data_IF_256994966002
#
_entry.id   IF_256994966002
#
_cell.length_a   1.000
_cell.length_b   1.000
_cell.length_c   1.000
_cell.angle_alpha   90.00
_cell.angle_beta   90.00
_cell.angle_gamma   90.00
#
_symmetry.space_group_name_H-M   'P 1'
#
loop_
_entity.id
_entity.type
_entity.pdbx_description
1 polymer ?
2 non-polymer ?
3 water ?
#
# COMPACT_ATOMS: atom_id res chain seq x y z
N UNK A 7 -15.27 8.53 21.28
CA UNK A 7 -16.03 7.40 21.81
C UNK A 7 -15.18 6.57 22.78
N UNK A 8 -15.78 6.09 23.87
CA UNK A 8 -14.99 5.47 24.92
C UNK A 8 -14.37 4.16 24.45
N UNK A 9 -13.25 3.75 25.05
CA UNK A 9 -12.62 2.49 24.67
C UNK A 9 -13.44 1.29 25.09
N UNK A 10 -13.24 0.19 24.37
CA UNK A 10 -13.81 -1.11 24.70
C UNK A 10 -12.65 -2.07 24.96
N UNK A 11 -12.97 -3.18 25.65
CA UNK A 11 -11.95 -4.21 25.83
C UNK A 11 -11.60 -4.85 24.49
N UNK A 12 -10.43 -5.50 24.45
CA UNK A 12 -10.05 -6.24 23.26
C UNK A 12 -11.07 -7.32 22.93
N UNK A 13 -11.57 -8.02 23.96
CA UNK A 13 -12.57 -9.06 23.72
C UNK A 13 -13.84 -8.48 23.13
N UNK A 14 -14.28 -7.32 23.65
CA UNK A 14 -15.51 -6.71 23.14
C UNK A 14 -15.33 -6.27 21.70
N UNK A 15 -14.17 -5.71 21.37
CA UNK A 15 -13.88 -5.34 19.99
C UNK A 15 -13.94 -6.55 19.08
N UNK A 16 -13.31 -7.66 19.48
CA UNK A 16 -13.29 -8.85 18.65
C UNK A 16 -14.68 -9.47 18.51
N UNK A 17 -15.51 -9.33 19.54
CA UNK A 17 -16.88 -9.81 19.42
C UNK A 17 -17.69 -9.00 18.42
N UNK A 18 -17.23 -7.78 18.11
CA UNK A 18 -17.87 -6.93 17.12
C UNK A 18 -17.09 -6.89 15.80
N UNK A 19 -16.48 -8.00 15.41
CA UNK A 19 -15.74 -8.01 14.15
C UNK A 19 -16.69 -7.89 12.96
N UNK A 20 -16.10 -7.66 11.78
CA UNK A 20 -16.88 -7.55 10.56
C UNK A 20 -17.72 -8.81 10.35
N UNK A 21 -19.02 -8.61 10.15
CA UNK A 21 -19.98 -9.70 10.08
C UNK A 21 -20.24 -10.04 8.62
N UNK A 22 -20.08 -11.32 8.28
CA UNK A 22 -20.18 -11.76 6.89
C UNK A 22 -20.47 -13.25 6.85
N UNK A 23 -21.26 -13.66 5.86
CA UNK A 23 -21.69 -15.06 5.71
C UNK A 23 -20.68 -15.79 4.84
N UNK A 24 -19.60 -16.30 5.47
CA UNK A 24 -18.55 -16.97 4.72
C UNK A 24 -19.03 -18.27 4.08
N UNK A 25 -20.06 -18.92 4.65
CA UNK A 25 -20.50 -20.19 4.11
C UNK A 25 -21.09 -20.03 2.71
N UNK A 26 -21.72 -18.89 2.43
CA UNK A 26 -22.38 -18.65 1.16
C UNK A 26 -21.47 -17.99 0.12
N UNK A 27 -20.23 -17.68 0.48
CA UNK A 27 -19.33 -16.90 -0.35
C UNK A 27 -18.18 -17.77 -0.84
N UNK A 28 -17.78 -17.60 -2.10
CA UNK A 28 -16.59 -18.25 -2.63
C UNK A 28 -15.55 -17.17 -2.89
N UNK A 29 -14.51 -17.04 -2.06
CA UNK A 29 -13.45 -16.06 -2.34
C UNK A 29 -12.81 -16.35 -3.68
N UNK A 30 -12.54 -15.34 -4.50
CA UNK A 30 -11.91 -15.60 -5.81
C UNK A 30 -10.53 -16.21 -5.65
N UNK A 31 -10.27 -17.27 -6.41
CA UNK A 31 -8.99 -17.97 -6.35
C UNK A 31 -7.96 -17.15 -7.11
N UNK A 32 -6.76 -17.01 -6.54
CA UNK A 32 -5.70 -16.27 -7.21
C UNK A 32 -5.17 -17.07 -8.40
N UNK A 33 -5.20 -16.47 -9.59
CA UNK A 33 -4.81 -17.20 -10.77
C UNK A 33 -3.31 -17.52 -10.79
N UNK A 34 -2.48 -16.58 -10.35
CA UNK A 34 -1.02 -16.72 -10.41
C UNK A 34 -0.44 -16.68 -8.99
N UNK A 35 -0.33 -17.86 -8.37
CA UNK A 35 0.33 -17.94 -7.07
C UNK A 35 1.83 -17.80 -7.25
N UNK A 36 2.49 -17.15 -6.31
CA UNK A 36 3.93 -17.03 -6.36
C UNK A 36 4.36 -15.58 -6.47
N UNK A 37 5.66 -15.40 -6.62
CA UNK A 37 6.30 -14.07 -6.61
C UNK A 37 6.86 -13.81 -8.00
N UNK A 38 6.62 -12.59 -8.50
CA UNK A 38 7.05 -12.20 -9.84
C UNK A 38 7.66 -10.81 -9.79
N UNK A 39 8.92 -10.70 -10.21
CA UNK A 39 9.52 -9.39 -10.41
C UNK A 39 8.89 -8.70 -11.62
N UNK A 40 8.66 -7.40 -11.50
CA UNK A 40 8.04 -6.62 -12.56
C UNK A 40 8.85 -5.35 -12.80
N UNK A 41 8.65 -4.77 -13.98
CA UNK A 41 9.13 -3.44 -14.28
C UNK A 41 8.04 -2.71 -15.06
N UNK A 42 8.19 -1.39 -15.12
CA UNK A 42 7.31 -0.60 -15.95
C UNK A 42 8.10 0.61 -16.43
N UNK A 43 7.95 0.93 -17.71
CA UNK A 43 8.64 2.09 -18.28
C UNK A 43 7.95 3.38 -17.86
N UNK A 44 8.70 4.48 -17.96
CA UNK A 44 8.10 5.78 -17.77
C UNK A 44 6.97 6.00 -18.77
N UNK A 45 7.16 5.56 -20.03
CA UNK A 45 6.11 5.71 -21.01
C UNK A 45 4.83 5.01 -20.57
N UNK A 46 4.94 3.80 -20.02
CA UNK A 46 3.75 3.09 -19.54
C UNK A 46 3.13 3.81 -18.35
N UNK A 47 3.95 4.21 -17.37
CA UNK A 47 3.41 4.72 -16.12
C UNK A 47 2.84 6.12 -16.25
N UNK A 48 3.26 6.90 -17.25
CA UNK A 48 2.79 8.28 -17.26
C UNK A 48 1.29 8.36 -17.51
N UNK A 49 0.70 7.32 -18.12
CA UNK A 49 -0.75 7.28 -18.29
C UNK A 49 -1.49 6.87 -17.01
N UNK A 50 -0.77 6.49 -15.97
CA UNK A 50 -1.35 6.18 -14.66
C UNK A 50 -1.00 7.21 -13.60
N UNK A 51 -0.38 8.33 -13.97
CA UNK A 51 -0.05 9.35 -12.98
C UNK A 51 -1.31 10.07 -12.54
N UNK A 52 -1.41 10.33 -11.23
CA UNK A 52 -2.39 11.24 -10.66
C UNK A 52 -1.65 12.56 -10.45
N UNK A 53 -1.94 13.56 -11.29
CA UNK A 53 -1.20 14.81 -11.26
C UNK A 53 -1.58 15.73 -10.11
N UNK A 54 -2.72 15.52 -9.46
CA UNK A 54 -3.15 16.47 -8.44
C UNK A 54 -2.18 16.57 -7.26
N UNK A 55 -1.66 15.47 -6.69
CA UNK A 55 -0.66 15.61 -5.63
C UNK A 55 0.63 16.24 -6.10
N UNK A 56 0.95 16.20 -7.38
CA UNK A 56 2.14 16.88 -7.89
C UNK A 56 2.00 18.39 -7.72
N UNK A 57 0.84 18.93 -8.10
CA UNK A 57 0.60 20.36 -7.93
C UNK A 57 0.53 20.73 -6.46
N UNK A 58 0.02 19.84 -5.60
CA UNK A 58 0.02 20.12 -4.16
C UNK A 58 1.44 20.26 -3.63
N UNK A 59 2.36 19.44 -4.13
CA UNK A 59 3.76 19.56 -3.73
C UNK A 59 4.32 20.93 -4.10
N UNK A 60 3.86 21.49 -5.21
CA UNK A 60 4.27 22.81 -5.64
C UNK A 60 3.44 23.93 -5.02
N UNK A 61 2.60 23.62 -4.04
CA UNK A 61 1.81 24.59 -3.28
C UNK A 61 0.72 25.26 -4.11
N UNK A 62 0.13 24.54 -5.06
CA UNK A 62 -0.94 25.07 -5.87
C UNK A 62 -2.21 24.28 -5.61
N UNK A 63 -3.33 24.98 -5.47
CA UNK A 63 -4.61 24.38 -5.17
C UNK A 63 -5.40 24.17 -6.45
N UNK A 64 -6.17 23.09 -6.50
CA UNK A 64 -6.99 22.78 -7.66
C UNK A 64 -6.71 21.37 -8.14
N UNK A 65 -7.72 20.76 -8.76
CA UNK A 65 -7.61 19.42 -9.29
C UNK A 65 -7.17 19.48 -10.75
N UNK A 66 -6.28 18.57 -11.12
CA UNK A 66 -5.93 18.39 -12.52
C UNK A 66 -7.05 17.60 -13.22
N UNK A 67 -7.42 17.96 -14.45
CA UNK A 67 -6.83 18.96 -15.35
C UNK A 67 -7.37 20.40 -15.23
N UNK A 68 -8.43 20.62 -14.44
CA UNK A 68 -9.04 21.95 -14.39
C UNK A 68 -8.07 23.01 -13.92
N UNK A 69 -7.11 22.64 -13.07
CA UNK A 69 -6.14 23.61 -12.55
C UNK A 69 -5.39 24.32 -13.68
N UNK A 70 -5.21 23.64 -14.82
CA UNK A 70 -4.48 24.24 -15.92
C UNK A 70 -5.20 25.46 -16.50
N UNK A 71 -6.53 25.47 -16.45
CA UNK A 71 -7.33 26.56 -16.98
C UNK A 71 -7.73 27.56 -15.90
N UNK A 72 -7.10 27.49 -14.73
CA UNK A 72 -7.36 28.45 -13.67
C UNK A 72 -6.87 29.84 -14.05
N UNK A 73 -7.64 30.85 -13.63
CA UNK A 73 -7.35 32.23 -14.04
C UNK A 73 -6.29 32.91 -13.20
N UNK A 74 -5.99 32.39 -12.01
CA UNK A 74 -4.97 32.97 -11.13
C UNK A 74 -3.71 32.10 -11.06
N UNK A 75 -3.88 30.78 -11.04
CA UNK A 75 -2.75 29.87 -10.90
C UNK A 75 -2.47 29.05 -12.16
N UNK A 76 -3.34 29.13 -13.17
CA UNK A 76 -3.23 28.25 -14.33
C UNK A 76 -1.94 28.41 -15.10
N UNK A 77 -1.44 29.65 -15.23
CA UNK A 77 -0.23 29.87 -16.00
C UNK A 77 0.98 29.23 -15.33
N UNK A 78 1.14 29.43 -14.03
CA UNK A 78 2.20 28.73 -13.31
C UNK A 78 2.02 27.21 -13.39
N UNK A 79 0.79 26.72 -13.25
CA UNK A 79 0.55 25.28 -13.32
C UNK A 79 0.93 24.73 -14.68
N UNK A 80 0.63 25.48 -15.75
CA UNK A 80 0.99 25.03 -17.10
C UNK A 80 2.50 24.94 -17.26
N UNK A 81 3.25 25.91 -16.72
CA UNK A 81 4.71 25.85 -16.81
C UNK A 81 5.26 24.67 -16.02
N UNK A 82 4.76 24.45 -14.81
CA UNK A 82 5.17 23.27 -14.03
C UNK A 82 4.87 21.98 -14.78
N UNK A 83 3.69 21.88 -15.38
CA UNK A 83 3.31 20.67 -16.11
C UNK A 83 4.19 20.46 -17.33
N UNK A 84 4.48 21.54 -18.06
CA UNK A 84 5.38 21.43 -19.21
C UNK A 84 6.78 21.02 -18.79
N UNK A 85 7.32 21.65 -17.73
CA UNK A 85 8.65 21.26 -17.26
C UNK A 85 8.67 19.82 -16.78
N UNK A 86 7.60 19.40 -16.10
CA UNK A 86 7.54 18.01 -15.62
C UNK A 86 7.54 17.03 -16.79
N UNK A 87 6.75 17.31 -17.83
CA UNK A 87 6.69 16.38 -18.94
C UNK A 87 7.95 16.42 -19.80
N UNK A 88 8.58 17.59 -19.90
CA UNK A 88 9.89 17.64 -20.54
C UNK A 88 10.92 16.79 -19.79
N UNK A 89 10.87 16.83 -18.45
CA UNK A 89 11.81 15.99 -17.70
C UNK A 89 11.47 14.51 -17.82
N UNK A 90 10.18 14.15 -17.78
CA UNK A 90 9.81 12.76 -18.04
C UNK A 90 10.30 12.30 -19.40
N UNK A 91 10.17 13.14 -20.44
CA UNK A 91 10.65 12.77 -21.77
C UNK A 91 12.13 12.45 -21.74
N UNK A 92 12.92 13.26 -21.02
CA UNK A 92 14.36 13.06 -20.97
C UNK A 92 14.72 11.81 -20.18
N UNK A 93 14.15 11.65 -18.99
CA UNK A 93 14.37 10.45 -18.19
C UNK A 93 13.99 9.19 -18.97
N UNK A 94 12.90 9.28 -19.74
CA UNK A 94 12.43 8.14 -20.52
C UNK A 94 13.41 7.83 -21.65
N UNK A 95 13.81 8.85 -22.42
CA UNK A 95 14.67 8.60 -23.56
C UNK A 95 16.05 8.14 -23.14
N UNK A 96 16.56 8.66 -22.02
CA UNK A 96 17.89 8.36 -21.56
C UNK A 96 17.95 7.16 -20.62
N UNK A 97 16.79 6.64 -20.18
CA UNK A 97 16.71 5.47 -19.31
C UNK A 97 17.48 5.68 -18.01
N UNK A 98 17.39 6.89 -17.47
CA UNK A 98 18.14 7.26 -16.28
C UNK A 98 17.35 7.12 -14.99
N UNK A 99 16.06 6.82 -15.06
CA UNK A 99 15.24 6.53 -13.89
C UNK A 99 14.32 5.39 -14.28
N UNK A 100 14.46 4.25 -13.62
CA UNK A 100 13.86 3.00 -14.09
C UNK A 100 12.97 2.37 -13.04
N UNK A 101 11.64 2.55 -13.14
CA UNK A 101 10.75 1.99 -12.12
C UNK A 101 10.80 0.47 -12.09
N UNK A 102 10.76 -0.07 -10.87
CA UNK A 102 10.85 -1.51 -10.65
C UNK A 102 9.90 -1.91 -9.53
N UNK A 103 9.50 -3.19 -9.55
CA UNK A 103 8.62 -3.66 -8.50
C UNK A 103 8.63 -5.17 -8.41
N UNK A 104 7.81 -5.66 -7.48
CA UNK A 104 7.63 -7.10 -7.28
C UNK A 104 6.23 -7.30 -6.74
N UNK A 105 5.59 -8.41 -7.15
CA UNK A 105 4.23 -8.75 -6.73
C UNK A 105 4.21 -10.20 -6.30
N UNK A 106 3.33 -10.53 -5.34
CA UNK A 106 3.16 -11.92 -4.94
C UNK A 106 1.75 -12.21 -4.49
N UNK A 107 1.29 -13.44 -4.78
CA UNK A 107 0.00 -13.94 -4.30
C UNK A 107 0.21 -15.28 -3.60
N UNK A 108 -0.54 -15.48 -2.53
CA UNK A 108 -0.32 -16.61 -1.62
C UNK A 108 -1.65 -17.13 -1.07
N UNK A 109 -1.75 -18.43 -0.78
CA UNK A 109 -2.92 -18.92 -0.02
C UNK A 109 -2.89 -18.34 1.38
N UNK A 110 -4.06 -18.01 1.92
CA UNK A 110 -4.12 -17.32 3.21
C UNK A 110 -5.46 -17.61 3.88
N UNK A 111 -5.47 -17.53 5.21
CA UNK A 111 -6.71 -17.56 5.98
C UNK A 111 -6.53 -16.72 7.23
N UNK A 112 -7.63 -16.16 7.71
CA UNK A 112 -7.63 -15.41 8.95
C UNK A 112 -7.63 -16.36 10.15
N UNK A 113 -6.85 -15.99 11.17
CA UNK A 113 -7.00 -16.58 12.51
C UNK A 113 -6.95 -15.42 13.49
N UNK A 114 -8.09 -15.12 14.11
CA UNK A 114 -8.13 -14.01 15.05
C UNK A 114 -7.90 -12.69 14.34
N UNK A 115 -7.02 -11.86 14.89
CA UNK A 115 -6.69 -10.58 14.27
C UNK A 115 -5.53 -10.69 13.29
N UNK A 116 -5.11 -11.90 12.92
CA UNK A 116 -3.96 -12.10 12.05
C UNK A 116 -4.38 -12.86 10.79
N UNK A 117 -3.50 -12.79 9.78
CA UNK A 117 -3.69 -13.54 8.53
C UNK A 117 -2.52 -14.50 8.40
N UNK A 118 -2.82 -15.80 8.38
CA UNK A 118 -1.78 -16.80 8.10
C UNK A 118 -1.56 -16.87 6.59
N UNK A 119 -0.29 -16.88 6.19
CA UNK A 119 0.11 -17.00 4.78
C UNK A 119 0.82 -18.34 4.63
N UNK A 120 0.30 -19.20 3.75
CA UNK A 120 0.74 -20.60 3.69
C UNK A 120 1.79 -20.81 2.60
N UNK A 121 2.63 -21.83 2.83
CA UNK A 121 3.58 -22.27 1.80
C UNK A 121 2.88 -22.73 0.53
N UNK A 122 1.74 -23.40 0.68
CA UNK A 122 1.10 -24.01 -0.48
C UNK A 122 -0.36 -24.27 -0.18
N UNK A 123 -1.06 -24.84 -1.17
CA UNK A 123 -2.49 -25.05 -1.05
C UNK A 123 -2.88 -26.14 -0.04
N UNK A 124 -1.91 -26.86 0.54
CA UNK A 124 -2.30 -27.72 1.66
C UNK A 124 -2.72 -26.91 2.87
N UNK A 125 -2.32 -25.64 2.96
CA UNK A 125 -2.69 -24.77 4.06
C UNK A 125 -2.33 -25.36 5.42
N UNK A 126 -1.11 -25.90 5.50
CA UNK A 126 -0.59 -26.42 6.76
C UNK A 126 0.54 -25.49 7.23
N UNK A 127 1.70 -25.63 6.62
CA UNK A 127 2.84 -24.84 7.04
C UNK A 127 2.66 -23.37 6.68
N UNK A 128 2.89 -22.52 7.67
CA UNK A 128 2.76 -21.08 7.54
C UNK A 128 4.15 -20.53 7.25
N UNK A 129 4.28 -19.77 6.16
CA UNK A 129 5.56 -19.14 5.86
C UNK A 129 5.70 -17.79 6.55
N UNK A 130 4.59 -17.07 6.73
CA UNK A 130 4.60 -15.77 7.40
C UNK A 130 3.21 -15.53 7.97
N UNK A 131 3.16 -14.69 9.00
CA UNK A 131 1.89 -14.18 9.50
C UNK A 131 1.86 -12.68 9.28
N UNK A 132 0.77 -12.22 8.66
CA UNK A 132 0.48 -10.78 8.56
C UNK A 132 -0.35 -10.39 9.79
N UNK A 133 0.22 -9.58 10.68
CA UNK A 133 -0.45 -9.21 11.92
C UNK A 133 -1.20 -7.91 11.74
N UNK A 134 -2.40 -7.83 12.31
CA UNK A 134 -3.21 -6.62 12.21
C UNK A 134 -3.78 -6.19 13.56
N UNK A 135 -4.14 -4.92 13.61
CA UNK A 135 -4.76 -4.31 14.78
C UNK A 135 -6.24 -4.09 14.50
N UNK A 136 -7.00 -3.93 15.58
CA UNK A 136 -8.45 -3.79 15.52
C UNK A 136 -8.87 -2.49 16.19
N UNK A 137 -9.79 -1.77 15.54
CA UNK A 137 -10.42 -0.61 16.16
C UNK A 137 -10.91 -0.97 17.56
N UNK A 138 -10.70 -0.06 18.52
CA UNK A 138 -10.94 -0.43 19.91
C UNK A 138 -11.75 0.61 20.68
N UNK A 139 -12.69 1.28 20.01
CA UNK A 139 -13.64 2.16 20.67
C UNK A 139 -15.06 1.70 20.36
N UNK A 140 -16.02 2.30 21.07
CA UNK A 140 -17.42 1.92 20.91
C UNK A 140 -17.90 2.32 19.53
N UNK A 141 -18.42 1.35 18.78
CA UNK A 141 -18.91 1.58 17.43
C UNK A 141 -20.43 1.47 17.43
N UNK A 142 -21.08 2.45 16.82
CA UNK A 142 -22.53 2.48 16.70
C UNK A 142 -22.89 2.17 15.26
N UNK A 143 -23.49 1.01 15.03
CA UNK A 143 -23.88 0.62 13.69
C UNK A 143 -22.72 0.33 12.76
N UNK A 144 -21.59 -0.10 13.31
CA UNK A 144 -20.46 -0.51 12.50
C UNK A 144 -19.62 -1.49 13.31
N UNK A 145 -18.94 -2.38 12.60
CA UNK A 145 -18.01 -3.30 13.22
C UNK A 145 -16.82 -2.56 13.79
N UNK A 146 -16.12 -3.22 14.71
CA UNK A 146 -14.77 -2.82 15.10
C UNK A 146 -13.82 -3.47 14.10
N UNK A 147 -13.40 -2.70 13.10
CA UNK A 147 -12.75 -3.28 11.93
C UNK A 147 -11.31 -3.71 12.20
N UNK A 148 -10.92 -4.81 11.57
CA UNK A 148 -9.55 -5.30 11.50
C UNK A 148 -9.34 -5.84 10.08
N UNK A 149 -8.20 -5.53 9.46
CA UNK A 149 -8.02 -5.95 8.07
C UNK A 149 -8.12 -7.46 7.91
N UNK A 150 -7.77 -8.21 8.96
CA UNK A 150 -7.87 -9.67 8.88
C UNK A 150 -9.30 -10.14 8.61
N UNK A 151 -10.30 -9.32 9.01
CA UNK A 151 -11.70 -9.70 8.83
C UNK A 151 -12.08 -9.86 7.38
N UNK A 152 -11.29 -9.34 6.44
CA UNK A 152 -11.64 -9.42 5.03
C UNK A 152 -11.10 -10.68 4.37
N UNK A 153 -10.47 -11.59 5.14
CA UNK A 153 -9.99 -12.88 4.65
C UNK A 153 -10.78 -13.97 5.37
N UNK A 154 -11.14 -15.03 4.64
CA UNK A 154 -11.98 -16.07 5.23
C UNK A 154 -11.32 -16.67 6.46
N UNK A 155 -12.05 -16.84 7.56
CA UNK A 155 -11.50 -17.52 8.74
C UNK A 155 -11.09 -18.94 8.40
N UNK A 156 -9.98 -19.39 8.96
CA UNK A 156 -9.55 -20.77 8.76
C UNK A 156 -10.65 -21.75 9.14
N UNK A 157 -11.42 -21.43 10.20
CA UNK A 157 -12.50 -22.29 10.65
C UNK A 157 -13.59 -22.48 9.58
N UNK A 158 -13.76 -21.50 8.69
CA UNK A 158 -14.78 -21.61 7.64
C UNK A 158 -14.42 -22.64 6.58
N UNK A 159 -13.14 -23.01 6.50
CA UNK A 159 -12.70 -23.96 5.49
C UNK A 159 -12.63 -23.42 4.08
N UNK A 160 -12.86 -22.12 3.89
CA UNK A 160 -12.89 -21.55 2.53
C UNK A 160 -11.48 -21.21 2.06
N UNK A 161 -11.16 -21.58 0.83
CA UNK A 161 -9.86 -21.28 0.25
C UNK A 161 -9.77 -19.80 -0.09
N UNK A 162 -8.89 -19.08 0.60
CA UNK A 162 -8.72 -17.64 0.38
C UNK A 162 -7.25 -17.33 0.11
N UNK A 163 -7.00 -16.06 -0.23
CA UNK A 163 -5.72 -15.62 -0.77
C UNK A 163 -5.42 -14.21 -0.28
N UNK A 164 -4.13 -13.86 -0.33
CA UNK A 164 -3.65 -12.52 -0.02
C UNK A 164 -2.56 -12.17 -1.02
N UNK A 165 -2.43 -10.88 -1.33
CA UNK A 165 -1.35 -10.41 -2.17
C UNK A 165 -0.48 -9.40 -1.43
N UNK A 166 0.70 -9.17 -2.00
CA UNK A 166 1.55 -8.08 -1.52
C UNK A 166 2.33 -7.51 -2.70
N UNK A 167 2.85 -6.29 -2.52
CA UNK A 167 3.62 -5.64 -3.56
C UNK A 167 4.63 -4.67 -2.95
N UNK A 168 5.65 -4.35 -3.75
CA UNK A 168 6.55 -3.25 -3.46
C UNK A 168 6.97 -2.68 -4.80
N UNK A 169 6.88 -1.34 -4.95
CA UNK A 169 7.25 -0.67 -6.21
C UNK A 169 8.03 0.59 -5.88
N UNK A 170 8.86 1.01 -6.84
CA UNK A 170 9.63 2.24 -6.71
C UNK A 170 9.68 2.99 -8.03
N UNK A 171 9.75 4.32 -7.95
CA UNK A 171 10.00 5.12 -9.13
C UNK A 171 11.36 4.86 -9.77
N UNK A 172 12.31 4.32 -9.01
CA UNK A 172 13.60 3.97 -9.54
C UNK A 172 14.73 4.17 -8.56
N UNK A 173 15.74 3.30 -8.60
CA UNK A 173 16.83 3.40 -7.63
C UNK A 173 17.71 4.62 -7.86
N UNK A 174 17.61 5.23 -9.04
CA UNK A 174 18.46 6.36 -9.42
C UNK A 174 17.98 7.68 -8.84
N UNK A 175 16.86 7.70 -8.12
CA UNK A 175 16.29 8.95 -7.61
C UNK A 175 17.32 9.80 -6.85
N UNK A 176 18.04 9.20 -5.90
CA UNK A 176 18.99 9.97 -5.09
C UNK A 176 20.11 10.55 -5.94
N UNK A 177 20.63 9.78 -6.91
CA UNK A 177 21.74 10.27 -7.71
C UNK A 177 21.31 11.45 -8.57
N UNK A 178 20.08 11.42 -9.08
CA UNK A 178 19.60 12.53 -9.90
C UNK A 178 19.32 13.76 -9.04
N UNK A 179 18.69 13.56 -7.88
CA UNK A 179 18.43 14.68 -6.98
C UNK A 179 19.72 15.25 -6.43
N UNK A 180 20.68 14.39 -6.08
CA UNK A 180 21.92 14.88 -5.48
C UNK A 180 22.75 15.68 -6.48
N UNK A 181 22.63 15.35 -7.77
CA UNK A 181 23.32 16.12 -8.79
C UNK A 181 22.75 17.53 -8.89
N UNK A 182 21.42 17.65 -8.91
CA UNK A 182 20.81 18.98 -8.90
C UNK A 182 21.17 19.74 -7.63
N UNK A 183 21.21 19.04 -6.48
CA UNK A 183 21.60 19.70 -5.24
C UNK A 183 23.01 20.25 -5.33
N UNK A 184 23.93 19.50 -5.93
CA UNK A 184 25.30 19.96 -6.05
C UNK A 184 25.39 21.22 -6.91
N UNK A 185 24.48 21.37 -7.88
CA UNK A 185 24.42 22.54 -8.75
C UNK A 185 23.67 23.71 -8.12
N UNK A 186 23.17 23.55 -6.89
CA UNK A 186 22.27 24.52 -6.26
C UNK A 186 21.03 24.78 -7.10
N UNK A 187 20.55 23.74 -7.80
CA UNK A 187 19.35 23.83 -8.64
C UNK A 187 18.19 23.24 -7.85
N UNK A 188 17.64 24.05 -6.95
CA UNK A 188 16.58 23.56 -6.07
C UNK A 188 15.31 23.23 -6.85
N UNK A 189 15.01 24.00 -7.90
CA UNK A 189 13.81 23.74 -8.70
C UNK A 189 13.84 22.34 -9.27
N UNK A 190 14.94 21.96 -9.90
CA UNK A 190 15.00 20.65 -10.55
C UNK A 190 15.19 19.52 -9.54
N UNK A 191 15.82 19.79 -8.40
CA UNK A 191 15.84 18.78 -7.34
C UNK A 191 14.43 18.46 -6.87
N UNK A 192 13.62 19.48 -6.62
CA UNK A 192 12.22 19.28 -6.24
C UNK A 192 11.47 18.57 -7.36
N UNK A 193 11.71 18.97 -8.61
CA UNK A 193 10.99 18.39 -9.74
C UNK A 193 11.27 16.90 -9.88
N UNK A 194 12.54 16.49 -9.82
CA UNK A 194 12.84 15.08 -10.05
C UNK A 194 12.31 14.21 -8.92
N UNK A 195 12.39 14.70 -7.67
CA UNK A 195 11.82 13.94 -6.55
C UNK A 195 10.29 13.85 -6.67
N UNK A 196 9.65 14.92 -7.15
CA UNK A 196 8.20 14.92 -7.31
C UNK A 196 7.79 13.96 -8.43
N UNK A 197 8.58 13.91 -9.50
CA UNK A 197 8.30 12.97 -10.57
C UNK A 197 8.54 11.53 -10.14
N UNK A 198 9.62 11.27 -9.39
CA UNK A 198 9.82 9.91 -8.89
C UNK A 198 8.65 9.48 -8.02
N UNK A 199 8.14 10.41 -7.20
CA UNK A 199 6.97 10.14 -6.38
C UNK A 199 5.75 9.80 -7.24
N UNK A 200 5.49 10.62 -8.28
CA UNK A 200 4.37 10.30 -9.18
C UNK A 200 4.55 8.95 -9.84
N UNK A 201 5.78 8.60 -10.23
CA UNK A 201 6.01 7.31 -10.88
C UNK A 201 5.80 6.14 -9.92
N UNK A 202 6.25 6.28 -8.67
CA UNK A 202 6.03 5.21 -7.71
C UNK A 202 4.53 5.01 -7.47
N UNK A 203 3.80 6.10 -7.30
CA UNK A 203 2.36 6.00 -7.05
C UNK A 203 1.63 5.50 -8.29
N UNK A 204 2.07 5.91 -9.48
CA UNK A 204 1.50 5.38 -10.72
C UNK A 204 1.75 3.89 -10.85
N UNK A 205 2.96 3.44 -10.48
CA UNK A 205 3.25 2.00 -10.49
C UNK A 205 2.36 1.25 -9.50
N UNK A 206 2.13 1.82 -8.32
CA UNK A 206 1.21 1.14 -7.39
C UNK A 206 -0.19 1.02 -7.99
N UNK A 207 -0.64 2.07 -8.69
CA UNK A 207 -1.96 2.03 -9.31
C UNK A 207 -2.01 1.01 -10.46
N UNK A 208 -1.01 1.07 -11.34
CA UNK A 208 -0.96 0.16 -12.48
C UNK A 208 -0.84 -1.29 -12.02
N UNK A 209 0.05 -1.56 -11.06
CA UNK A 209 0.23 -2.94 -10.61
C UNK A 209 -1.02 -3.47 -9.93
N UNK A 210 -1.72 -2.63 -9.15
CA UNK A 210 -2.99 -3.06 -8.56
C UNK A 210 -4.00 -3.45 -9.63
N UNK A 211 -4.08 -2.67 -10.72
CA UNK A 211 -4.96 -3.04 -11.82
C UNK A 211 -4.54 -4.37 -12.43
N UNK A 212 -3.24 -4.57 -12.65
CA UNK A 212 -2.73 -5.85 -13.14
C UNK A 212 -3.13 -7.00 -12.22
N UNK A 213 -3.11 -6.77 -10.91
CA UNK A 213 -3.49 -7.81 -9.96
C UNK A 213 -4.98 -8.11 -10.07
N UNK A 214 -5.83 -7.07 -10.04
CA UNK A 214 -7.27 -7.31 -10.11
C UNK A 214 -7.64 -8.03 -11.39
N UNK A 215 -7.03 -7.63 -12.50
CA UNK A 215 -7.44 -8.13 -13.80
C UNK A 215 -6.78 -9.46 -14.18
N UNK A 216 -5.53 -9.67 -13.77
CA UNK A 216 -4.73 -10.78 -14.30
C UNK A 216 -4.11 -11.66 -13.21
N UNK A 217 -3.25 -11.10 -12.35
CA UNK A 217 -2.53 -11.94 -11.39
C UNK A 217 -3.49 -12.63 -10.42
N UNK A 218 -4.35 -11.85 -9.76
CA UNK A 218 -5.45 -12.43 -9.00
C UNK A 218 -6.59 -12.80 -9.94
N UNK A 219 -6.99 -11.86 -10.79
CA UNK A 219 -7.85 -12.20 -11.91
C UNK A 219 -9.32 -12.21 -11.59
N UNK A 220 -9.74 -11.55 -10.50
CA UNK A 220 -11.15 -11.53 -10.14
C UNK A 220 -11.95 -10.46 -10.89
N UNK A 221 -11.29 -9.55 -11.58
CA UNK A 221 -11.96 -8.53 -12.39
C UNK A 221 -11.35 -8.46 -13.79
N UNK A 222 -11.39 -9.55 -14.55
CA UNK A 222 -10.66 -9.59 -15.83
C UNK A 222 -11.19 -8.61 -16.86
N UNK A 223 -12.44 -8.17 -16.73
CA UNK A 223 -13.06 -7.30 -17.73
C UNK A 223 -13.26 -5.89 -17.22
N UNK A 224 -12.63 -5.54 -16.10
CA UNK A 224 -12.63 -4.17 -15.64
C UNK A 224 -12.09 -3.26 -16.73
N UNK A 225 -12.74 -2.11 -16.92
CA UNK A 225 -12.31 -1.13 -17.92
C UNK A 225 -12.53 0.27 -17.34
N UNK A 226 -11.67 0.67 -16.43
CA UNK A 226 -11.79 1.96 -15.77
C UNK A 226 -10.85 2.97 -16.40
N UNK A 227 -11.32 4.21 -16.47
CA UNK A 227 -10.44 5.32 -16.81
C UNK A 227 -9.52 5.64 -15.65
N UNK A 228 -8.49 6.43 -15.95
CA UNK A 228 -7.59 6.88 -14.88
C UNK A 228 -8.35 7.68 -13.83
N UNK A 229 -9.30 8.50 -14.25
CA UNK A 229 -10.10 9.24 -13.28
C UNK A 229 -10.89 8.30 -12.38
N UNK A 230 -11.38 7.19 -12.95
CA UNK A 230 -12.11 6.22 -12.14
C UNK A 230 -11.18 5.47 -11.20
N UNK A 231 -9.95 5.18 -11.64
CA UNK A 231 -8.96 4.60 -10.74
C UNK A 231 -8.65 5.54 -9.57
N UNK A 232 -8.48 6.83 -9.87
CA UNK A 232 -8.21 7.81 -8.81
C UNK A 232 -9.36 7.84 -7.82
N UNK A 233 -10.59 7.67 -8.30
CA UNK A 233 -11.75 7.64 -7.41
C UNK A 233 -11.95 6.29 -6.71
N UNK A 234 -11.07 5.31 -6.96
CA UNK A 234 -11.12 4.01 -6.29
C UNK A 234 -12.39 3.23 -6.65
N UNK A 235 -12.85 3.37 -7.89
CA UNK A 235 -14.09 2.73 -8.33
C UNK A 235 -13.81 1.31 -8.79
N UNK A 236 -13.10 0.55 -7.98
CA UNK A 236 -12.84 -0.86 -8.25
C UNK A 236 -13.09 -1.64 -6.98
N UNK A 237 -13.13 -2.96 -7.13
CA UNK A 237 -13.33 -3.89 -6.01
C UNK A 237 -11.98 -4.24 -5.40
N UNK A 238 -11.87 -4.13 -4.08
CA UNK A 238 -10.67 -4.48 -3.36
C UNK A 238 -9.85 -3.26 -2.97
N UNK A 239 -8.89 -3.51 -2.07
CA UNK A 239 -8.04 -2.45 -1.54
C UNK A 239 -6.58 -2.88 -1.56
N UNK A 240 -5.69 -1.89 -1.40
CA UNK A 240 -4.25 -2.13 -1.36
C UNK A 240 -3.61 -1.42 -0.16
N UNK A 241 -4.05 -1.73 1.06
CA UNK A 241 -3.58 -0.97 2.23
C UNK A 241 -2.08 -1.12 2.44
N UNK A 242 -1.46 -0.03 2.89
CA UNK A 242 -0.02 0.06 3.00
C UNK A 242 0.40 0.23 4.46
N UNK A 243 1.33 -0.57 4.97
CA UNK A 243 1.82 -0.37 6.34
C UNK A 243 2.29 1.06 6.56
N UNK A 244 1.88 1.62 7.69
CA UNK A 244 2.10 3.02 8.03
C UNK A 244 0.86 3.89 7.89
N UNK A 245 -0.09 3.47 7.05
CA UNK A 245 -1.34 4.19 6.84
C UNK A 245 -2.36 3.74 7.87
N UNK A 246 -3.49 4.45 7.99
CA UNK A 246 -4.30 4.31 9.22
C UNK A 246 -4.93 2.95 9.47
N UNK A 247 -5.20 2.11 8.45
CA UNK A 247 -5.77 0.79 8.73
C UNK A 247 -4.72 -0.23 9.18
N UNK A 248 -3.44 0.08 8.95
CA UNK A 248 -2.34 -0.80 9.35
C UNK A 248 -1.16 0.09 9.65
N UNK A 249 -1.20 0.80 10.79
CA UNK A 249 -0.19 1.83 11.05
C UNK A 249 1.17 1.31 11.47
N UNK A 250 1.32 0.02 11.75
CA UNK A 250 2.53 -0.50 12.38
C UNK A 250 3.57 -0.82 11.30
N UNK A 251 4.64 -0.02 11.28
CA UNK A 251 5.61 -0.03 10.17
C UNK A 251 6.43 -1.30 10.08
N UNK A 252 6.64 -2.01 11.20
CA UNK A 252 7.52 -3.17 11.14
C UNK A 252 6.94 -4.30 10.30
N UNK A 253 5.65 -4.23 9.98
CA UNK A 253 5.09 -5.23 9.07
C UNK A 253 5.69 -5.15 7.67
N UNK A 254 6.36 -4.05 7.32
CA UNK A 254 7.06 -4.02 6.05
C UNK A 254 8.14 -5.08 5.97
N UNK A 255 8.70 -5.48 7.13
CA UNK A 255 9.69 -6.56 7.10
C UNK A 255 9.07 -7.86 6.58
N UNK A 256 7.81 -8.10 6.92
CA UNK A 256 7.14 -9.30 6.43
C UNK A 256 6.98 -9.25 4.91
N UNK A 257 6.61 -8.09 4.36
CA UNK A 257 6.52 -7.96 2.90
C UNK A 257 7.88 -8.16 2.27
N UNK A 258 8.93 -7.58 2.87
CA UNK A 258 10.27 -7.71 2.32
C UNK A 258 10.71 -9.18 2.25
N UNK A 259 10.34 -9.98 3.26
CA UNK A 259 10.67 -11.39 3.27
C UNK A 259 9.80 -12.19 2.30
N UNK A 260 8.48 -11.95 2.34
CA UNK A 260 7.53 -12.69 1.50
C UNK A 260 7.87 -12.56 0.02
N UNK A 261 8.22 -11.34 -0.41
CA UNK A 261 8.45 -11.06 -1.83
C UNK A 261 9.92 -11.04 -2.22
N UNK A 262 10.83 -11.27 -1.27
CA UNK A 262 12.25 -11.07 -1.49
C UNK A 262 12.49 -9.73 -2.19
N UNK A 263 11.95 -8.67 -1.58
CA UNK A 263 11.91 -7.36 -2.23
C UNK A 263 13.31 -6.89 -2.64
N UNK A 264 14.29 -6.99 -1.73
CA UNK A 264 15.59 -6.41 -2.05
C UNK A 264 16.25 -7.14 -3.21
N UNK A 265 16.12 -8.48 -3.25
CA UNK A 265 16.69 -9.25 -4.35
C UNK A 265 16.05 -8.86 -5.68
N UNK A 266 14.73 -8.67 -5.70
CA UNK A 266 14.00 -8.47 -6.94
C UNK A 266 13.94 -7.03 -7.41
N UNK A 267 14.18 -6.05 -6.54
CA UNK A 267 14.01 -4.64 -6.88
C UNK A 267 15.14 -3.72 -6.47
N UNK A 268 16.01 -4.15 -5.55
CA UNK A 268 16.96 -3.25 -4.94
C UNK A 268 16.42 -2.36 -3.82
N UNK A 269 15.13 -2.41 -3.54
CA UNK A 269 14.55 -1.57 -2.48
C UNK A 269 14.92 -2.12 -1.11
N UNK A 270 15.13 -1.20 -0.16
CA UNK A 270 15.62 -1.52 1.18
C UNK A 270 14.71 -0.92 2.24
N UNK A 271 14.81 -1.43 3.47
CA UNK A 271 14.16 -0.90 4.66
C UNK A 271 15.21 -0.31 5.59
N UNK A 272 14.89 0.83 6.23
CA UNK A 272 15.77 1.42 7.23
C UNK A 272 15.48 0.83 8.62
N UNK A 273 16.22 1.30 9.62
CA UNK A 273 15.98 0.87 10.99
C UNK A 273 14.65 1.39 11.51
N UNK A 274 14.15 2.49 10.96
CA UNK A 274 12.81 2.98 11.26
C UNK A 274 11.76 2.29 10.43
N UNK A 275 12.16 1.35 9.58
CA UNK A 275 11.30 0.66 8.62
C UNK A 275 10.75 1.61 7.55
N UNK A 276 11.45 2.72 7.30
CA UNK A 276 11.19 3.51 6.11
C UNK A 276 11.73 2.79 4.89
N UNK A 277 11.12 3.05 3.74
CA UNK A 277 11.57 2.45 2.49
C UNK A 277 12.59 3.33 1.80
N UNK A 278 13.57 2.70 1.16
CA UNK A 278 14.45 3.36 0.21
C UNK A 278 14.32 2.63 -1.13
N UNK A 279 14.19 3.34 -2.26
CA UNK A 279 14.19 4.80 -2.39
C UNK A 279 13.01 5.51 -1.70
N UNK A 280 13.18 6.82 -1.46
CA UNK A 280 12.08 7.61 -0.93
C UNK A 280 10.80 7.43 -1.72
N UNK A 281 10.90 7.45 -3.05
CA UNK A 281 9.73 7.24 -3.90
C UNK A 281 9.47 5.74 -4.04
N UNK A 282 8.79 5.20 -3.02
CA UNK A 282 8.44 3.78 -2.95
C UNK A 282 7.08 3.63 -2.29
N UNK A 283 6.38 2.56 -2.66
CA UNK A 283 5.11 2.16 -2.07
C UNK A 283 5.17 0.65 -1.85
N UNK A 284 4.69 0.19 -0.69
CA UNK A 284 4.53 -1.24 -0.48
C UNK A 284 3.24 -1.49 0.28
N UNK A 285 2.69 -2.67 0.09
CA UNK A 285 1.44 -2.96 0.78
C UNK A 285 0.89 -4.33 0.44
N UNK A 286 -0.38 -4.51 0.80
CA UNK A 286 -1.09 -5.77 0.68
C UNK A 286 -2.18 -5.60 -0.36
N UNK A 287 -2.73 -6.74 -0.83
CA UNK A 287 -3.92 -6.74 -1.68
C UNK A 287 -5.01 -7.58 -1.03
N UNK A 288 -6.21 -7.02 -0.96
CA UNK A 288 -7.41 -7.71 -0.47
C UNK A 288 -8.46 -7.66 -1.57
N UNK A 289 -9.10 -8.79 -1.84
CA UNK A 289 -10.09 -8.88 -2.91
C UNK A 289 -11.52 -8.67 -2.44
N UNK A 290 -11.79 -8.73 -1.14
CA UNK A 290 -13.17 -8.84 -0.69
C UNK A 290 -13.98 -7.62 -1.13
N UNK A 291 -15.22 -7.82 -1.59
CA UNK A 291 -16.03 -6.67 -2.05
C UNK A 291 -16.32 -5.64 -0.97
N UNK A 292 -16.31 -6.03 0.31
CA UNK A 292 -16.60 -5.10 1.40
C UNK A 292 -15.35 -4.54 2.04
N UNK A 293 -14.17 -4.91 1.55
CA UNK A 293 -12.95 -4.34 2.09
C UNK A 293 -12.91 -2.83 1.83
N UNK A 294 -12.36 -2.09 2.77
CA UNK A 294 -12.38 -0.63 2.71
C UNK A 294 -11.31 -0.09 3.65
N UNK A 295 -10.96 1.18 3.44
CA UNK A 295 -10.01 1.87 4.30
C UNK A 295 -10.73 2.48 5.49
N UNK A 296 -10.00 2.64 6.57
CA UNK A 296 -10.48 3.19 7.84
C UNK A 296 -9.24 3.43 8.69
N UNK A 297 -9.44 4.00 9.87
CA UNK A 297 -8.36 4.21 10.83
C UNK A 297 -8.55 3.30 12.04
N UNK A 298 -7.50 2.54 12.37
CA UNK A 298 -7.51 1.78 13.63
C UNK A 298 -7.70 2.72 14.82
N UNK A 299 -6.98 3.85 14.82
CA UNK A 299 -7.06 4.84 15.89
C UNK A 299 -6.51 4.29 17.21
N UNK A 300 -7.02 4.77 18.35
CA UNK A 300 -6.33 4.54 19.63
C UNK A 300 -6.65 3.17 20.21
N UNK A 301 -5.62 2.48 20.68
CA UNK A 301 -5.76 1.14 21.22
C UNK A 301 -5.29 1.11 22.67
N UNK A 302 -5.67 0.06 23.37
CA UNK A 302 -5.45 -0.03 24.81
C UNK A 302 -4.35 -1.04 25.13
N UNK A 303 -3.99 -1.07 26.43
CA UNK A 303 -2.89 -1.91 26.88
C UNK A 303 -3.14 -3.38 26.58
N UNK A 304 -4.39 -3.84 26.73
CA UNK A 304 -4.66 -5.24 26.44
C UNK A 304 -4.31 -5.61 25.01
N UNK A 305 -4.64 -4.74 24.05
CA UNK A 305 -4.31 -5.07 22.65
C UNK A 305 -2.82 -4.93 22.38
N UNK A 306 -2.17 -3.96 23.01
CA UNK A 306 -0.72 -3.80 22.88
C UNK A 306 0.00 -5.06 23.35
N UNK A 307 -0.38 -5.57 24.53
CA UNK A 307 0.28 -6.76 25.07
C UNK A 307 0.03 -7.98 24.21
N UNK A 308 -1.19 -8.12 23.68
CA UNK A 308 -1.48 -9.25 22.80
C UNK A 308 -0.71 -9.15 21.50
N UNK A 309 -0.63 -7.96 20.92
CA UNK A 309 0.14 -7.77 19.70
C UNK A 309 1.60 -8.13 19.95
N UNK A 310 2.14 -7.74 21.11
CA UNK A 310 3.53 -8.06 21.44
C UNK A 310 3.75 -9.56 21.45
N UNK A 311 2.88 -10.32 22.14
CA UNK A 311 3.01 -11.78 22.13
C UNK A 311 3.01 -12.32 20.70
N UNK A 312 2.04 -11.89 19.87
CA UNK A 312 1.92 -12.44 18.52
C UNK A 312 3.16 -12.13 17.69
N UNK A 313 3.77 -10.96 17.91
CA UNK A 313 4.92 -10.49 17.15
C UNK A 313 6.24 -11.04 17.67
N UNK A 314 6.23 -11.72 18.81
CA UNK A 314 7.48 -12.11 19.43
C UNK A 314 8.29 -10.94 19.95
N UNK A 315 7.62 -9.86 20.36
CA UNK A 315 8.26 -8.66 20.87
C UNK A 315 7.90 -8.46 22.34
N UNK A 316 8.72 -7.66 23.02
CA UNK A 316 8.33 -7.25 24.36
C UNK A 316 7.30 -6.14 24.27
N UNK A 317 6.56 -5.94 25.35
CA UNK A 317 5.62 -4.83 25.43
C UNK A 317 6.34 -3.50 25.22
N UNK A 318 7.53 -3.35 25.82
CA UNK A 318 8.32 -2.13 25.64
C UNK A 318 8.62 -1.86 24.16
N UNK A 319 9.03 -2.88 23.41
CA UNK A 319 9.28 -2.71 21.97
C UNK A 319 8.03 -2.25 21.24
N UNK A 320 6.91 -2.92 21.50
CA UNK A 320 5.67 -2.61 20.78
C UNK A 320 5.20 -1.20 21.10
N UNK A 321 5.46 -0.73 22.32
CA UNK A 321 5.05 0.63 22.67
C UNK A 321 5.81 1.66 21.85
N UNK A 322 7.02 1.34 21.39
CA UNK A 322 7.69 2.26 20.47
C UNK A 322 6.99 2.26 19.11
N UNK A 323 6.76 1.08 18.55
CA UNK A 323 6.25 0.97 17.19
C UNK A 323 4.81 1.43 17.09
N UNK A 324 4.06 1.37 18.19
CA UNK A 324 2.66 1.76 18.21
C UNK A 324 2.43 3.08 18.92
N UNK A 325 3.49 3.81 19.25
CA UNK A 325 3.37 5.08 19.97
C UNK A 325 2.26 5.98 19.45
N UNK A 326 2.10 6.21 18.13
CA UNK A 326 1.03 7.12 17.67
C UNK A 326 -0.37 6.60 17.93
N UNK A 327 -0.53 5.30 18.17
CA UNK A 327 -1.85 4.73 18.34
C UNK A 327 -2.17 4.37 19.79
N UNK A 328 -1.30 4.72 20.73
CA UNK A 328 -1.55 4.36 22.12
C UNK A 328 -2.61 5.28 22.70
N UNK A 329 -3.66 4.68 23.27
CA UNK A 329 -4.71 5.44 23.91
C UNK A 329 -4.49 5.56 25.41
N UNK A 330 -3.24 5.53 25.84
CA UNK A 330 -2.87 5.60 27.25
C UNK A 330 -1.44 6.10 27.33
N UNK A 331 -1.05 6.57 28.51
CA UNK A 331 0.28 7.14 28.67
C UNK A 331 1.35 6.06 28.77
X LIG B 1 -4.14 8.76 -6.53
X LIG B 1 -3.48 8.55 -5.24
X LIG B 1 -2.20 9.35 -5.13
X LIG B 1 -1.86 9.85 -4.04
X LIG B 1 -1.51 9.52 -6.14
X LIG B 1 -3.21 7.06 -5.03
X LIG B 1 -2.44 6.77 -3.73
X LIG B 1 -3.19 7.41 -2.21
X LIG B 1 -1.75 7.43 -1.11
X LIG B 1 -4.12 5.96 -1.65
X LIG B 1 -3.30 4.79 -1.10
X LIG B 1 -2.91 5.01 0.26
X LIG B 1 -4.16 3.54 -1.06
X LIG B 1 -4.13 2.82 -2.28
X LIG B 1 -3.55 2.75 0.05
X LIG B 1 -2.37 2.12 -0.39
X LIG B 1 -3.14 3.84 1.00
X LIG B 1 -4.14 4.17 2.02
X LIG B 1 -4.97 5.27 2.07
X LIG B 1 -5.70 5.21 3.21
X LIG B 1 -5.34 4.09 3.88
X LIG B 1 -5.75 3.52 5.08
X LIG B 1 -6.69 4.09 5.85
X LIG B 1 -5.15 2.35 5.47
X LIG B 1 -4.19 1.73 4.70
X LIG B 1 -3.78 2.28 3.50
X LIG B 1 -4.37 3.44 3.14
#
# INVERSE_FOLDING_TARGET
>A
GSKKPRTPPVTLEAARDNDFAFDWQAYTPPVAHRLGVQEVEASIETLRNYIDWTPFFMTWSLAGKYPRILEDEVVGVEAQRLFKDANDMLDKLSAEKTLNPRGVVGLFPANRVGDDIEIYRDETRTHVINVSHHLRQQTEKTGFANYCLADFVAPKLSGKADYIGAFAVTGGLEEDALADAFEAQHDDYNKIMVKALADRLAEAFAEYLHERVRKVYWGYAPNENLSNEELIRENYQGIRPAPGYPACPEHTEKATIWELLEVEKHTGMKLTESFAMWPGASVSGWYFSHPDSKYYAVAQIQRDQVEDYARRKGMSVTEVERWLAPNLGYDAD
>B hetero
1 SAM N CA C O OXT CB CG SD CE C5' C4' O4' C3' O3' C2' O2' C1' N9 C8 N7 C5 C6 N6 N1 C2 N3 C4
#
